data_IF_351287746018
#
_entry.id   IF_351287746018
#
_cell.length_a   1.000
_cell.length_b   1.000
_cell.length_c   1.000
_cell.angle_alpha   90.00
_cell.angle_beta   90.00
_cell.angle_gamma   90.00
#
_symmetry.space_group_name_H-M   'P 1'
#
loop_
_entity.id
_entity.type
_entity.pdbx_description
1 polymer ?
#
# COMPACT_ATOMS: atom_id res chain seq x y z
N UNK A 1 -5.87 9.74 13.15
CA UNK A 1 -5.44 9.81 11.84
C UNK A 1 -4.25 10.93 11.62
N UNK A 2 -3.06 10.33 10.87
CA UNK A 2 -1.98 10.99 10.19
C UNK A 2 -2.61 12.13 9.51
N UNK A 3 -2.40 13.12 9.46
CA UNK A 3 -3.19 13.83 7.99
C UNK A 3 -1.80 14.37 7.67
N UNK A 4 -2.20 13.91 6.36
CA UNK A 4 -0.65 13.84 5.40
C UNK A 4 -0.94 15.33 4.77
N UNK A 5 -0.14 16.01 4.42
CA UNK A 5 0.02 16.93 3.16
C UNK A 5 0.63 16.67 1.93
N UNK A 6 0.27 17.17 0.92
CA UNK A 6 0.65 16.80 0.21
C UNK A 6 1.80 17.86 -0.75
N UNK A 7 2.92 18.11 -1.46
CA UNK A 7 3.80 18.95 -1.43
C UNK A 7 4.43 18.68 -2.91
N UNK A 8 4.59 19.21 -4.01
CA UNK A 8 5.43 19.42 -5.12
C UNK A 8 4.91 18.71 -6.32
N UNK A 9 5.59 17.75 -6.59
CA UNK A 9 4.98 17.34 -8.04
C UNK A 9 5.70 16.56 -9.01
N UNK A 10 5.13 15.22 -9.40
CA UNK A 10 6.15 14.58 -10.20
C UNK A 10 7.17 13.74 -9.43
N UNK A 11 8.27 13.75 -9.57
CA UNK A 11 9.37 12.88 -9.08
C UNK A 11 9.82 14.26 -7.87
N UNK A 12 9.11 14.96 -7.47
CA UNK A 12 9.56 15.65 -5.95
C UNK A 12 8.17 15.68 -5.43
N UNK A 13 7.27 14.97 -5.81
CA UNK A 13 6.07 14.70 -4.87
C UNK A 13 6.81 13.81 -3.39
N UNK A 14 5.95 15.14 -2.33
CA UNK A 14 6.26 14.18 -1.12
C UNK A 14 5.16 14.61 -0.08
N UNK A 15 4.89 13.74 0.21
CA UNK A 15 4.23 13.37 1.49
C UNK A 15 4.71 13.52 3.31
N UNK A 16 4.01 14.81 3.71
CA UNK A 16 4.40 15.25 5.10
C UNK A 16 3.23 14.65 6.19
N UNK A 17 3.56 14.35 6.73
CA UNK A 17 2.77 14.10 8.09
C UNK A 17 2.20 15.43 9.30
N UNK A 18 1.61 16.29 8.86
CA UNK A 18 1.53 17.70 9.50
C UNK A 18 1.26 17.46 10.84
N UNK A 19 1.37 16.58 11.64
CA UNK A 19 1.92 16.48 13.18
C UNK A 19 2.90 17.13 13.21
N UNK A 20 4.05 15.44 12.85
CA UNK A 20 5.15 15.67 13.65
C UNK A 20 6.28 16.37 12.47
N UNK A 21 5.84 17.18 11.25
CA UNK A 21 6.26 18.06 10.05
C UNK A 21 7.71 16.71 9.34
N UNK A 22 7.49 15.28 9.41
CA UNK A 22 8.41 14.86 9.04
C UNK A 22 7.73 14.20 7.61
N UNK A 23 8.27 14.12 6.78
CA UNK A 23 7.98 13.56 5.46
C UNK A 23 8.33 11.51 5.52
N UNK A 24 7.23 11.45 4.98
CA UNK A 24 7.21 9.78 5.29
C UNK A 24 6.69 9.34 3.81
N UNK A 25 6.41 10.27 3.13
CA UNK A 25 6.31 9.66 1.56
C UNK A 25 7.61 10.31 0.46
N UNK A 26 8.47 9.64 0.09
CA UNK A 26 8.90 10.41 -1.56
C UNK A 26 8.82 9.13 -2.70
N UNK A 27 9.01 10.11 -3.90
CA UNK A 27 9.10 8.92 -5.02
C UNK A 27 10.44 8.85 -5.66
N UNK A 28 11.13 7.99 -5.53
CA UNK A 28 12.56 7.41 -5.72
C UNK A 28 12.13 6.49 -7.60
N UNK A 29 12.86 7.28 -8.38
CA UNK A 29 12.66 7.01 -9.72
C UNK A 29 13.35 5.78 -9.96
N UNK A 30 14.15 5.36 -9.28
CA UNK A 30 14.60 3.88 -9.15
C UNK A 30 13.86 2.77 -9.44
N UNK A 31 12.88 2.89 -9.16
CA UNK A 31 11.47 1.72 -8.91
C UNK A 31 10.85 1.76 -10.39
N UNK A 32 11.00 2.89 -11.07
CA UNK A 32 10.30 3.38 -12.40
C UNK A 32 10.45 1.93 -13.49
N UNK A 33 9.47 1.66 -14.28
CA UNK A 33 9.95 0.35 -15.04
C UNK A 33 9.71 0.99 -16.34
N UNK A 34 10.51 1.09 -17.21
CA UNK A 34 10.71 1.75 -18.67
C UNK A 34 9.56 0.75 -19.60
N UNK A 35 8.66 -0.53 -19.08
CA UNK A 35 7.39 -0.81 -19.96
C UNK A 35 6.59 -0.49 -18.60
N UNK A 36 5.66 0.35 -18.48
CA UNK A 36 5.02 0.30 -17.40
C UNK A 36 3.31 -0.67 -17.76
N UNK A 37 2.72 -0.89 -16.91
CA UNK A 37 1.31 -1.02 -17.37
C UNK A 37 0.28 -0.28 -16.77
N UNK A 38 -0.20 0.53 -18.02
CA UNK A 38 -1.39 1.32 -16.88
C UNK A 38 -2.60 0.55 -16.70
N UNK A 39 -3.12 -0.34 -17.15
CA UNK A 39 -4.37 -1.05 -16.20
C UNK A 39 -4.46 -2.60 -16.57
N UNK A 40 -4.48 -3.25 -15.19
CA UNK A 40 -5.15 -4.46 -15.30
C UNK A 40 -6.38 -4.28 -14.29
N UNK A 41 -7.19 -4.82 -15.36
CA UNK A 41 -8.79 -5.41 -14.63
C UNK A 41 -8.97 -6.51 -15.55
N UNK A 42 -9.40 -7.73 -14.25
CA UNK A 42 -9.86 -8.73 -14.66
C UNK A 42 -10.88 -9.09 -14.58
N UNK A 43 -11.74 -10.61 -15.26
CA UNK A 43 -13.27 -10.24 -15.45
C UNK A 43 -12.88 -11.98 -14.62
N UNK A 44 -13.77 -12.60 -13.51
CA UNK A 44 -13.06 -13.62 -13.11
C UNK A 44 -14.92 -14.00 -13.17
N UNK A 45 -15.72 -13.70 -14.28
CA UNK A 45 -17.21 -14.01 -14.74
C UNK A 45 -17.33 -15.34 -14.99
N UNK A 46 -16.41 -16.05 -15.14
CA UNK A 46 -15.97 -17.29 -16.06
C UNK A 46 -15.70 -18.70 -14.98
N UNK A 47 -14.73 -18.14 -14.20
CA UNK A 47 -14.86 -18.79 -12.65
C UNK A 47 -16.09 -18.65 -11.97
N UNK A 48 -16.47 -17.80 -12.03
CA UNK A 48 -17.94 -18.06 -10.71
C UNK A 48 -19.04 -18.66 -11.38
N UNK A 49 -19.50 -18.51 -12.56
CA UNK A 49 -19.79 -19.50 -13.36
C UNK A 49 -19.63 -21.23 -13.23
N UNK A 50 -18.23 -21.30 -13.30
CA UNK A 50 -17.97 -22.88 -13.63
C UNK A 50 -17.52 -23.40 -12.78
N UNK A 51 -17.37 -22.85 -11.72
CA UNK A 51 -16.41 -23.07 -10.28
C UNK A 51 -17.19 -22.67 -8.84
N UNK A 52 -17.99 -22.11 -9.04
CA UNK A 52 -18.54 -20.95 -7.96
C UNK A 52 -17.70 -20.50 -7.18
N UNK A 53 -16.61 -19.73 -7.75
CA UNK A 53 -15.88 -19.12 -6.99
C UNK A 53 -15.84 -17.69 -7.07
N UNK A 54 -15.94 -17.31 -5.87
CA UNK A 54 -15.84 -16.02 -5.49
C UNK A 54 -14.40 -15.30 -4.43
N UNK A 55 -14.93 -13.92 -4.32
CA UNK A 55 -13.56 -13.27 -3.51
C UNK A 55 -14.38 -13.56 -2.54
N UNK A 56 -13.24 -14.13 -1.28
CA UNK A 56 -13.55 -13.57 0.13
C UNK A 56 -13.18 -11.92 0.96
N UNK A 57 -11.96 -11.54 0.34
CA UNK A 57 -11.65 -10.86 0.87
C UNK A 57 -10.96 -10.08 -0.20
N UNK A 58 -11.69 -8.34 -0.09
CA UNK A 58 -11.59 -7.12 -0.85
C UNK A 58 -10.41 -6.51 -0.69
N UNK A 59 -10.10 -5.47 -1.08
CA UNK A 59 -8.94 -4.42 -1.14
C UNK A 59 -8.50 -3.53 0.39
N UNK A 60 -9.57 -3.44 0.72
CA UNK A 60 -9.70 -2.91 2.11
C UNK A 60 -9.02 -3.77 3.41
N UNK A 61 -9.96 -4.91 2.98
CA UNK A 61 -9.84 -6.00 4.17
C UNK A 61 -7.68 -6.91 3.86
N UNK A 62 -7.77 -6.63 2.41
CA UNK A 62 -5.90 -7.48 2.19
C UNK A 62 -5.03 -6.07 3.04
N UNK A 63 -5.53 -5.02 2.59
CA UNK A 63 -4.46 -3.76 2.72
C UNK A 63 -4.39 -3.55 4.84
N UNK A 64 -5.55 -3.90 5.54
CA UNK A 64 -5.55 -4.34 7.02
C UNK A 64 -4.91 -5.29 7.82
N UNK A 65 -5.20 -6.24 6.73
CA UNK A 65 -4.63 -7.51 7.53
C UNK A 65 -2.68 -7.76 6.75
N UNK A 66 -2.50 -7.10 5.64
CA UNK A 66 -1.10 -6.49 5.73
C UNK A 66 -0.35 -6.05 6.79
N UNK A 67 -1.15 -4.62 7.10
CA UNK A 67 -0.18 -3.56 8.17
C UNK A 67 -0.72 -4.00 9.44
N UNK A 68 -1.74 -4.97 10.17
CA UNK A 68 -1.96 -5.37 10.96
C UNK A 68 -0.44 -6.16 11.84
N UNK A 69 -0.25 -7.40 10.65
CA UNK A 69 0.65 -8.82 10.51
C UNK A 69 1.92 -7.78 10.36
N UNK A 70 2.22 -6.80 9.78
CA UNK A 70 3.14 -5.82 10.00
C UNK A 70 4.00 -4.84 11.14
N UNK A 71 2.60 -4.37 11.60
CA UNK A 71 3.03 -4.11 13.32
C UNK A 71 3.03 -4.64 14.21
N UNK A 72 2.48 -6.19 14.06
CA UNK A 72 2.95 -7.15 15.24
C UNK A 72 4.44 -7.26 15.05
N UNK A 73 4.46 -7.95 13.81
CA UNK A 73 5.87 -8.09 13.67
C UNK A 73 7.30 -7.19 14.23
N UNK A 74 7.11 -5.99 13.83
CA UNK A 74 7.70 -4.46 14.55
C UNK A 74 7.67 -3.98 15.80
N UNK A 75 6.78 -4.77 16.54
CA UNK A 75 6.09 -4.54 18.30
C UNK A 75 6.96 -5.66 18.85
N UNK A 76 7.61 -6.84 17.94
CA UNK A 76 8.14 -7.86 18.74
C UNK A 76 9.64 -7.49 18.25
N UNK A 77 10.09 -7.11 17.15
CA UNK A 77 11.24 -6.55 16.71
C UNK A 77 11.44 -5.60 17.51
N UNK A 78 10.94 -4.37 18.28
CA UNK A 78 11.47 -3.64 18.66
C UNK A 78 11.70 -4.42 20.82
N UNK A 79 10.80 -5.08 21.20
CA UNK A 79 11.07 -6.03 22.47
C UNK A 79 12.45 -6.57 22.38
N UNK A 80 12.45 -7.72 21.71
CA UNK A 80 13.70 -7.99 21.10
C UNK A 80 14.78 -7.33 21.04
N UNK A 81 15.09 -6.10 20.80
CA UNK A 81 16.36 -4.99 20.22
C UNK A 81 16.30 -4.01 21.54
N UNK A 82 15.74 -3.80 22.76
CA UNK A 82 15.81 -3.12 23.33
C UNK A 82 15.87 -3.87 25.07
#
# INVERSE_FOLDING_TARGET
KMPLEWQGSGEAEEGIDRNSGKTVIRIDPKYFRPAEVDLLLGDPSKAKRQLGWELKTNFDQLVNMMVDADLEQAEREKRANG
#
